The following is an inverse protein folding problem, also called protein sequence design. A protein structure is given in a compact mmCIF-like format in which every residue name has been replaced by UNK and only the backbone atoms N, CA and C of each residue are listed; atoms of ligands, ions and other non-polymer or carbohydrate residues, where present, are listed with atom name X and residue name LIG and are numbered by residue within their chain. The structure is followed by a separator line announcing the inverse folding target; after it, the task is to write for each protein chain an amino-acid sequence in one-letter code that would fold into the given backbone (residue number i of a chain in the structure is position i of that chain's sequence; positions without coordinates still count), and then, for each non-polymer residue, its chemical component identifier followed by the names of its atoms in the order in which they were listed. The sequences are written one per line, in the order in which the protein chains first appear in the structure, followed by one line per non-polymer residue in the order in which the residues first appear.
data_IF_043984440316
#
_entry.id   IF_043984440316
#
_cell.length_a   1.000
_cell.length_b   1.000
_cell.length_c   1.000
_cell.angle_alpha   90.00
_cell.angle_beta   90.00
_cell.angle_gamma   90.00
#
_symmetry.space_group_name_H-M   'P 1'
#
loop_
_entity.id
_entity.type
_entity.pdbx_description
1 polymer ?
#
# COMPACT_ATOMS: atom_id res chain seq x y z
N UNK A 1 13.03 -38.20 22.61
CA UNK A 1 13.93 -38.79 21.21
C UNK A 1 14.18 -37.57 19.94
N UNK A 2 15.42 -36.81 20.19
CA UNK A 2 15.48 -35.70 19.26
C UNK A 2 15.63 -36.32 17.61
N UNK A 3 14.14 -36.54 17.05
CA UNK A 3 14.11 -36.61 15.33
C UNK A 3 15.39 -36.22 14.84
N UNK A 4 16.58 -36.77 14.31
CA UNK A 4 17.60 -36.78 13.99
C UNK A 4 17.59 -36.99 12.29
N UNK A 5 17.46 -36.59 11.80
CA UNK A 5 18.45 -36.64 9.85
C UNK A 5 16.29 -36.72 9.03
N UNK A 6 15.20 -35.96 9.24
CA UNK A 6 14.37 -35.72 8.12
C UNK A 6 15.32 -34.84 6.86
N UNK A 7 15.09 -35.86 5.76
CA UNK A 7 15.29 -35.10 4.73
C UNK A 7 14.59 -34.90 3.96
N UNK A 8 14.03 -33.55 3.86
CA UNK A 8 13.01 -33.18 3.07
C UNK A 8 13.76 -32.85 1.46
N UNK A 9 12.75 -33.07 0.40
CA UNK A 9 12.85 -32.37 -1.02
C UNK A 9 11.90 -31.84 -1.24
N UNK A 10 12.49 -30.73 -1.99
CA UNK A 10 11.88 -29.09 -2.57
C UNK A 10 11.99 -29.64 -3.93
N UNK A 11 11.29 -29.77 -4.54
CA UNK A 11 11.00 -29.55 -6.21
C UNK A 11 9.44 -28.86 -6.75
N UNK A 12 9.65 -28.25 -7.87
CA UNK A 12 9.12 -27.53 -8.69
C UNK A 12 9.60 -25.77 -8.91
N UNK A 13 8.59 -24.93 -9.23
CA UNK A 13 9.19 -23.88 -9.03
C UNK A 13 7.60 -22.94 -9.36
N UNK A 14 6.41 -23.33 -9.12
CA UNK A 14 5.32 -22.84 -9.28
C UNK A 14 5.10 -21.25 -8.83
N UNK A 15 4.38 -20.30 -9.95
CA UNK A 15 4.01 -19.23 -9.66
C UNK A 15 3.29 -18.66 -8.26
N UNK A 16 2.73 -19.73 -7.76
CA UNK A 16 1.70 -19.20 -6.94
C UNK A 16 1.11 -20.86 -6.26
N UNK A 17 0.16 -20.52 -4.77
CA UNK A 17 -0.13 -21.85 -4.36
C UNK A 17 -1.18 -22.43 -5.01
N UNK A 18 -1.80 -21.75 -5.42
CA UNK A 18 -3.52 -22.00 -6.48
C UNK A 18 -3.01 -22.05 -7.58
N UNK A 19 -2.13 -22.41 -8.20
CA UNK A 19 -1.81 -22.68 -9.54
C UNK A 19 -1.97 -24.01 -10.08
N UNK A 20 -2.90 -23.81 -11.03
CA UNK A 20 -4.01 -25.26 -11.58
C UNK A 20 -2.68 -26.14 -11.48
N UNK A 21 -1.87 -26.06 -11.84
CA UNK A 21 -0.33 -26.91 -12.38
C UNK A 21 0.65 -27.74 -11.08
N UNK A 22 0.54 -26.31 -10.02
CA UNK A 22 0.69 -26.54 -8.43
C UNK A 22 0.04 -27.70 -8.16
N UNK A 23 -1.28 -27.59 -8.15
CA UNK A 23 -2.46 -28.59 -7.60
C UNK A 23 -2.08 -29.94 -8.26
N UNK A 24 -2.67 -29.69 -9.49
CA UNK A 24 -2.15 -30.88 -10.38
C UNK A 24 -0.88 -32.06 -9.89
N UNK A 25 0.20 -31.37 -9.87
CA UNK A 25 1.45 -32.06 -9.57
C UNK A 25 1.47 -32.04 -7.51
N UNK A 26 0.91 -31.19 -6.79
CA UNK A 26 0.56 -31.98 -5.67
C UNK A 26 -0.35 -33.06 -5.49
N UNK A 27 -1.40 -33.16 -6.25
CA UNK A 27 -2.30 -34.71 -6.17
C UNK A 27 -1.56 -35.87 -6.91
N UNK A 28 -0.84 -35.12 -7.76
CA UNK A 28 0.36 -36.71 -8.07
C UNK A 28 1.26 -36.95 -7.46
N UNK A 29 2.10 -36.26 -6.59
CA UNK A 29 3.04 -36.93 -5.66
C UNK A 29 2.38 -37.38 -4.51
N UNK A 30 1.21 -37.22 -4.15
CA UNK A 30 0.56 -37.31 -3.08
C UNK A 30 0.00 -38.64 -2.74
N UNK A 31 -0.66 -38.98 -4.54
CA UNK A 31 -0.87 -40.96 -4.82
C UNK A 31 0.51 -41.38 -5.26
N UNK A 32 1.40 -40.82 -5.45
CA UNK A 32 3.08 -41.39 -6.29
C UNK A 32 3.25 -42.39 -5.59
N UNK A 33 3.80 -43.66 -5.83
CA UNK A 33 4.19 -44.91 -5.24
C UNK A 33 5.72 -45.43 -5.36
N UNK A 34 6.79 -44.48 -5.40
CA UNK A 34 8.06 -44.76 -6.53
C UNK A 34 8.89 -46.04 -5.50
N UNK A 35 9.03 -46.54 -6.41
CA UNK A 35 9.90 -48.11 -6.34
C UNK A 35 10.85 -47.96 -4.96
N UNK A 36 11.75 -47.16 -4.92
CA UNK A 36 13.25 -46.90 -4.39
C UNK A 36 12.27 -46.84 -2.70
N UNK A 37 11.00 -45.95 -2.52
CA UNK A 37 10.31 -46.30 -1.05
C UNK A 37 9.57 -47.40 -0.83
N UNK A 38 8.77 -47.72 -1.73
CA UNK A 38 7.74 -48.58 -1.59
C UNK A 38 8.46 -50.30 -1.28
N UNK A 39 9.44 -50.79 -2.26
CA UNK A 39 9.97 -52.04 -2.61
C UNK A 39 11.64 -51.87 -1.81
N UNK A 40 12.14 -51.13 -2.21
CA UNK A 40 13.68 -50.94 -2.06
C UNK A 40 13.71 -50.10 -0.25
N UNK A 41 12.34 -49.86 0.40
CA UNK A 41 12.18 -48.49 1.05
C UNK A 41 11.63 -49.21 2.39
N UNK A 42 12.01 -48.69 3.70
CA UNK A 42 11.05 -48.59 4.47
C UNK A 42 10.06 -47.99 5.03
N UNK A 43 8.89 -47.94 4.45
CA UNK A 43 8.10 -47.21 4.94
C UNK A 43 6.96 -47.84 5.48
N UNK A 44 6.70 -47.27 7.00
CA UNK A 44 5.44 -47.04 7.41
C UNK A 44 4.63 -46.56 7.51
N UNK A 45 3.56 -47.62 7.21
CA UNK A 45 1.93 -46.55 6.99
C UNK A 45 1.50 -46.44 8.27
N UNK A 46 0.57 -44.72 8.44
CA UNK A 46 0.09 -44.51 9.47
C UNK A 46 -1.52 -44.19 9.57
N UNK A 47 -2.37 -43.82 10.43
CA UNK A 47 -3.55 -43.86 9.89
C UNK A 47 -3.67 -41.99 9.64
N UNK A 48 -4.32 -41.81 8.27
CA UNK A 48 -3.63 -40.55 7.72
C UNK A 48 -2.50 -40.14 6.76
N UNK A 49 -2.07 -40.92 6.76
CA UNK A 49 -1.10 -41.29 5.18
C UNK A 49 -0.89 -42.80 4.77
N UNK A 50 -1.60 -42.82 3.83
CA UNK A 50 -1.80 -44.33 3.36
C UNK A 50 -0.55 -44.58 2.15
N UNK A 51 0.06 -43.40 2.07
CA UNK A 51 1.07 -43.81 0.72
C UNK A 51 2.62 -42.99 1.32
N UNK A 52 3.85 -43.10 0.51
CA UNK A 52 4.92 -42.76 1.78
C UNK A 52 5.13 -41.17 1.24
N UNK A 53 4.07 -40.43 0.15
CA UNK A 53 4.42 -39.11 -0.22
C UNK A 53 2.91 -38.59 0.19
N UNK A 54 1.97 -38.98 0.76
CA UNK A 54 0.95 -38.89 1.06
C UNK A 54 0.78 -37.65 1.97
N UNK A 55 1.51 -36.92 2.87
CA UNK A 55 1.88 -36.32 3.34
C UNK A 55 2.47 -34.86 3.01
N UNK A 56 2.76 -34.56 1.26
CA UNK A 56 3.29 -33.59 0.37
C UNK A 56 2.45 -32.80 0.38
N UNK A 57 2.97 -31.56 1.02
CA UNK A 57 2.35 -30.40 0.81
C UNK A 57 3.29 -28.82 0.04
N UNK A 58 2.53 -28.07 -0.80
CA UNK A 58 3.12 -26.57 -1.16
C UNK A 58 3.03 -25.79 -0.50
N UNK A 59 4.54 -25.49 -0.44
CA UNK A 59 5.36 -24.24 0.81
C UNK A 59 6.22 -23.44 -0.38
N UNK A 60 6.61 -22.21 1.06
CA UNK A 60 6.96 -21.04 -0.13
C UNK A 60 8.27 -21.64 -0.13
N UNK A 61 9.13 -21.20 -1.77
CA UNK A 61 10.47 -21.48 -2.22
C UNK A 61 11.22 -20.48 -1.19
N UNK A 62 11.97 -21.58 -0.35
CA UNK A 62 13.20 -21.05 0.90
C UNK A 62 14.50 -19.89 0.06
N UNK A 63 14.51 -20.39 -1.15
CA UNK A 63 15.50 -19.18 -1.76
C UNK A 63 14.99 -17.80 -2.10
N UNK A 64 13.53 -17.66 -1.45
CA UNK A 64 13.14 -16.39 -1.71
C UNK A 64 13.33 -15.35 -0.05
N UNK A 65 13.67 -14.45 -0.25
CA UNK A 65 13.82 -13.66 0.70
C UNK A 65 12.56 -13.13 1.05
N UNK A 66 12.44 -12.55 2.53
CA UNK A 66 11.36 -11.82 3.08
C UNK A 66 10.79 -11.09 2.58
N UNK A 67 11.73 -10.21 2.14
CA UNK A 67 11.13 -9.18 0.89
C UNK A 67 10.07 -9.64 -0.33
N UNK A 68 10.44 -10.20 -0.63
CA UNK A 68 10.06 -10.74 -2.18
C UNK A 68 9.01 -11.74 -1.39
N UNK A 69 8.67 -12.54 -0.40
CA UNK A 69 7.52 -13.03 -0.08
C UNK A 69 6.61 -12.43 0.02
N UNK A 70 7.06 -10.74 0.79
CA UNK A 70 5.96 -9.74 1.38
C UNK A 70 5.29 -9.31 -0.21
N UNK A 71 6.18 -8.83 -0.96
CA UNK A 71 5.62 -8.57 -2.63
C UNK A 71 4.95 -9.95 -3.01
N UNK A 72 5.27 -10.69 -3.28
CA UNK A 72 4.15 -11.76 -4.02
C UNK A 72 2.82 -11.86 -3.16
N UNK A 73 2.59 -11.73 -2.27
CA UNK A 73 1.39 -11.70 -1.46
C UNK A 73 0.78 -10.93 -1.42
N UNK A 74 0.15 -10.53 -2.87
CA UNK A 74 -0.58 -9.10 -2.99
C UNK A 74 -2.00 -9.58 -2.43
N UNK A 75 -2.22 -8.73 -1.04
CA UNK A 75 -3.59 -8.61 -0.11
C UNK A 75 -4.61 -8.99 -0.65
N UNK A 76 -5.13 -10.15 -1.19
CA UNK A 76 -6.21 -10.07 -1.53
C UNK A 76 -7.72 -9.12 -1.07
N UNK A 77 -7.29 -8.52 -0.24
CA UNK A 77 -7.97 -7.06 0.75
C UNK A 77 -7.66 -6.10 -0.21
N UNK A 78 -6.31 -5.79 -0.39
CA UNK A 78 -5.70 -4.61 -1.20
C UNK A 78 -6.03 -4.45 -2.44
N UNK A 79 -6.17 -5.24 -3.02
CA UNK A 79 -6.88 -5.90 -4.53
C UNK A 79 -8.26 -5.30 -4.43
N UNK A 80 -9.06 -5.93 -3.63
CA UNK A 80 -10.58 -5.23 -3.16
C UNK A 80 -10.78 -4.32 -2.95
N UNK A 81 -10.16 -3.74 -1.46
CA UNK A 81 -10.51 -2.58 -1.27
C UNK A 81 -9.73 -0.98 -2.90
N UNK A 82 -9.19 -1.32 -3.34
CA UNK A 82 -8.40 -0.63 -4.84
C UNK A 82 -9.16 -0.72 -6.10
N UNK A 83 -10.09 -1.96 -6.07
CA UNK A 83 -11.15 -2.23 -7.45
C UNK A 83 -11.91 -1.00 -7.81
N UNK A 84 -12.10 -0.81 -9.26
CA UNK A 84 -13.05 0.12 -9.43
C UNK A 84 -12.70 1.62 -9.39
N UNK A 85 -11.83 2.01 -8.43
CA UNK A 85 -11.60 3.58 -7.69
C UNK A 85 -10.91 4.21 -8.96
N UNK A 86 -11.13 5.50 -9.00
CA UNK A 86 -10.58 6.62 -10.02
C UNK A 86 -9.38 6.81 -9.46
N UNK A 87 -8.05 7.13 -10.31
CA UNK A 87 -6.69 6.97 -10.06
C UNK A 87 -6.16 6.14 -9.03
N UNK A 88 -6.92 5.29 -9.01
CA UNK A 88 -5.80 3.46 -8.07
C UNK A 88 -4.36 3.96 -8.07
N UNK A 89 -3.46 3.36 -6.95
CA UNK A 89 -2.16 3.72 -7.22
C UNK A 89 -1.73 2.41 -8.41
N UNK A 90 -2.76 1.10 -8.11
CA UNK A 90 -2.82 -0.16 -8.87
C UNK A 90 -2.78 0.42 -10.64
N UNK A 91 -3.00 1.46 -10.72
CA UNK A 91 -3.34 1.43 -12.06
C UNK A 91 -1.59 2.14 -12.90
N UNK A 92 -0.60 2.74 -11.75
CA UNK A 92 1.13 3.16 -11.64
C UNK A 92 1.75 2.77 -12.87
N UNK A 93 2.10 3.30 -13.88
CA UNK A 93 2.88 2.69 -14.69
C UNK A 93 4.03 2.44 -14.48
N UNK A 94 4.40 3.51 -13.42
CA UNK A 94 5.92 3.29 -12.88
C UNK A 94 6.06 2.69 -11.42
N UNK A 95 7.23 2.02 -10.97
CA UNK A 95 7.62 1.25 -9.67
C UNK A 95 7.51 1.91 -8.74
N UNK A 96 7.35 3.25 -8.50
CA UNK A 96 7.55 4.30 -7.50
C UNK A 96 6.85 4.91 -7.33
N UNK A 97 6.15 5.57 -6.35
CA UNK A 97 5.62 7.09 -5.97
C UNK A 97 6.08 7.40 -4.64
N UNK A 98 5.93 8.47 -4.55
CA UNK A 98 6.29 9.61 -3.13
C UNK A 98 4.41 9.41 -2.00
N UNK A 99 4.75 8.99 -1.15
CA UNK A 99 3.71 9.72 -0.03
C UNK A 99 3.72 10.74 0.06
N UNK A 100 3.23 11.62 -0.21
CA UNK A 100 2.34 12.97 0.19
C UNK A 100 1.59 13.28 0.96
N UNK A 101 0.36 12.58 1.41
CA UNK A 101 -0.64 12.77 2.84
C UNK A 101 -1.08 11.18 2.93
N UNK A 102 -1.35 10.68 4.23
CA UNK A 102 -1.76 9.71 4.79
C UNK A 102 -2.96 9.96 6.00
N UNK A 103 -4.23 9.42 5.15
CA UNK A 103 -5.82 9.41 6.13
C UNK A 103 -5.65 8.63 6.62
N UNK A 104 -6.08 8.67 8.22
CA UNK A 104 -6.22 7.29 8.91
C UNK A 104 -7.81 7.44 9.14
N UNK A 105 -8.20 6.33 9.67
CA UNK A 105 -9.62 5.82 9.92
C UNK A 105 -9.24 5.67 12.06
N UNK A 106 -10.07 7.16 12.00
CA UNK A 106 -9.93 7.72 13.68
C UNK A 106 -8.39 8.25 14.12
N UNK A 107 -7.97 8.94 13.57
CA UNK A 107 -6.93 9.72 13.99
C UNK A 107 -7.15 11.39 13.78
N UNK A 108 -8.03 11.70 13.72
CA UNK A 108 -7.53 13.34 13.52
C UNK A 108 -6.72 13.78 15.05
N UNK A 109 -5.88 13.74 14.44
CA UNK A 109 -5.02 14.91 14.98
C UNK A 109 -5.50 16.26 15.03
N UNK A 110 -6.68 16.45 15.73
CA UNK A 110 -7.13 17.90 16.69
C UNK A 110 -5.97 18.35 16.60
N UNK A 111 -4.92 19.48 15.73
CA UNK A 111 -3.94 20.46 15.59
C UNK A 111 -3.58 20.64 14.31
N UNK A 112 -3.92 21.84 13.50
CA UNK A 112 -4.35 23.19 14.04
C UNK A 112 -5.02 23.75 13.21
N UNK A 113 -5.86 24.12 13.97
CA UNK A 113 -6.88 25.50 13.91
C UNK A 113 -8.04 25.46 14.91
N UNK A 114 -7.85 25.95 15.93
CA UNK A 114 -9.18 25.54 17.19
C UNK A 114 -10.11 26.83 16.55
N UNK A 115 -11.54 26.29 15.53
CA UNK A 115 -12.58 26.97 15.56
C UNK A 115 -13.58 27.05 15.04
N UNK A 116 -14.07 25.40 14.97
CA UNK A 116 -15.23 24.44 14.94
C UNK A 116 -15.59 23.69 16.08
N UNK A 117 -16.05 23.79 17.02
CA UNK A 117 -16.65 22.92 17.90
C UNK A 117 -17.85 22.70 17.54
N UNK A 118 -18.15 21.59 17.17
CA UNK A 118 -19.78 20.92 17.17
C UNK A 118 -19.83 19.79 16.33
N UNK A 119 -20.03 18.20 16.87
CA UNK A 119 -20.19 17.59 16.22
C UNK A 119 -20.25 15.81 17.84
N UNK A 120 -20.63 15.90 18.50
CA UNK A 120 -21.35 15.06 19.42
C UNK A 120 -20.19 13.67 19.52
N UNK A 121 -20.04 13.27 19.93
CA UNK A 121 -19.45 12.10 20.65
C UNK A 121 -21.00 10.72 20.26
N UNK A 122 -20.87 10.07 19.44
CA UNK A 122 -20.94 8.84 19.31
C UNK A 122 -20.25 8.36 17.35
N UNK A 123 -19.48 8.18 17.35
CA UNK A 123 -19.31 7.87 15.88
C UNK A 123 -18.86 6.71 15.51
N UNK A 124 -19.48 5.74 15.24
CA UNK A 124 -19.91 4.30 14.84
C UNK A 124 -18.14 4.30 13.70
N UNK A 125 -17.63 3.33 14.39
CA UNK A 125 -16.06 2.83 13.52
C UNK A 125 -16.36 2.86 11.67
N UNK A 126 -17.68 2.42 10.96
CA UNK A 126 -18.01 2.41 10.18
C UNK A 126 -17.25 3.94 9.35
N UNK A 127 -18.00 4.97 9.77
CA UNK A 127 -18.49 6.53 9.19
C UNK A 127 -16.40 6.90 8.84
N UNK A 128 -15.62 6.30 9.48
CA UNK A 128 -13.97 7.03 9.64
C UNK A 128 -13.53 6.52 8.55
N UNK A 129 -13.57 5.31 8.19
CA UNK A 129 -12.48 5.23 7.43
C UNK A 129 -13.18 5.30 5.85
N UNK A 130 -14.57 5.38 5.46
CA UNK A 130 -14.79 6.18 4.44
C UNK A 130 -14.88 7.51 4.52
N UNK A 131 -14.61 8.84 5.35
CA UNK A 131 -14.48 10.10 4.99
C UNK A 131 -12.52 9.86 4.80
N UNK A 132 -11.78 8.96 5.62
CA UNK A 132 -10.36 8.82 4.72
C UNK A 132 -10.26 8.65 3.67
N UNK A 133 -11.07 7.71 2.96
CA UNK A 133 -11.17 7.34 1.67
C UNK A 133 -11.47 8.50 0.62
N UNK A 134 -12.77 8.67 1.09
CA UNK A 134 -13.20 10.17 0.22
C UNK A 134 -12.67 11.64 0.45
N UNK A 135 -11.73 11.62 1.51
CA UNK A 135 -10.01 12.90 1.16
C UNK A 135 -9.28 12.11 0.98
N UNK A 136 -8.87 11.50 0.61
CA UNK A 136 -7.56 10.66 -0.10
C UNK A 136 -8.10 10.68 -1.54
N UNK A 137 -9.78 10.28 -1.94
CA UNK A 137 -9.72 10.42 -3.95
C UNK A 137 -10.01 12.05 -3.78
N UNK A 138 -10.84 12.82 -2.75
CA UNK A 138 -10.69 14.24 -3.28
C UNK A 138 -9.52 14.69 -3.01
N UNK A 139 -8.58 14.81 -2.34
CA UNK A 139 -6.86 15.46 -2.81
C UNK A 139 -6.66 14.46 -4.01
N UNK A 140 -6.48 13.40 -4.31
CA UNK A 140 -5.52 13.26 -5.25
C UNK A 140 -6.72 13.87 -6.88
N UNK A 141 -7.86 13.69 -6.98
CA UNK A 141 -8.71 14.13 -7.98
C UNK A 141 -8.26 16.00 -7.87
N UNK A 142 -8.29 16.62 -6.96
CA UNK A 142 -8.03 18.16 -6.81
C UNK A 142 -6.05 18.23 -7.08
N UNK A 143 -5.66 17.71 -7.19
CA UNK A 143 -4.27 17.55 -7.44
C UNK A 143 -4.26 17.30 -9.13
N UNK A 144 -5.02 16.34 -9.64
CA UNK A 144 -4.91 16.04 -11.10
C UNK A 144 -5.59 17.12 -11.92
N UNK A 145 -6.19 18.01 -10.97
CA UNK A 145 -6.62 19.26 -11.21
C UNK A 145 -5.94 20.27 -10.81
N UNK A 146 -4.43 20.73 -10.25
CA UNK A 146 -3.92 21.42 -9.35
C UNK A 146 -3.88 22.87 -10.34
N UNK A 147 -3.61 22.37 -11.57
CA UNK A 147 -3.23 23.61 -12.58
C UNK A 147 -4.42 24.88 -12.73
N UNK A 148 -5.78 24.48 -12.16
CA UNK A 148 -6.94 25.65 -12.19
C UNK A 148 -6.91 25.56 -11.13
N UNK A 149 -6.42 25.33 -10.10
CA UNK A 149 -6.26 25.71 -8.04
C UNK A 149 -4.79 26.42 -8.41
N UNK A 150 -4.32 27.12 -9.07
CA UNK A 150 -2.89 27.76 -9.03
C UNK A 150 -2.16 26.97 -8.48
N UNK A 151 -2.03 25.61 -7.99
CA UNK A 151 -0.82 25.09 -7.54
C UNK A 151 0.21 24.22 -8.44
N UNK A 152 1.37 24.15 -8.39
CA UNK A 152 2.11 24.63 -7.20
C UNK A 152 1.75 26.23 -7.67
N UNK A 153 2.57 27.43 -6.47
CA UNK A 153 2.52 28.34 -6.46
C UNK A 153 3.53 28.97 -7.55
N UNK A 154 3.26 29.88 -8.49
CA UNK A 154 4.72 30.32 -9.43
C UNK A 154 4.41 29.30 -10.92
N UNK A 155 4.23 28.53 -10.60
CA UNK A 155 4.45 27.34 -11.88
C UNK A 155 3.21 25.98 -11.69
N UNK A 156 2.27 26.94 -11.99
CA UNK A 156 0.87 25.62 -12.05
C UNK A 156 0.93 24.69 -13.07
N UNK A 157 0.61 23.97 -12.62
CA UNK A 157 0.56 22.80 -13.55
C UNK A 157 -0.30 21.36 -12.41
N UNK A 158 -0.94 20.14 -13.05
CA UNK A 158 -1.24 19.33 -12.95
C UNK A 158 -0.48 18.19 -12.42
N UNK A 159 -0.69 17.61 -11.57
CA UNK A 159 0.16 17.13 -10.48
C UNK A 159 -0.29 15.07 -10.61
N UNK A 160 0.26 13.99 -11.45
CA UNK A 160 0.10 12.78 -11.01
C UNK A 160 -0.13 12.12 -9.58
N UNK A 161 -1.28 12.79 -9.50
CA UNK A 161 -1.78 11.88 -7.99
C UNK A 161 -2.63 10.94 -8.18
N UNK A 162 -1.91 9.74 -6.96
CA UNK A 162 -3.09 8.11 -7.00
C UNK A 162 -3.14 8.20 -5.72
N UNK A 163 -4.40 7.41 -5.32
CA UNK A 163 -4.71 6.87 -3.97
C UNK A 163 -4.56 5.31 -3.70
N UNK A 164 -4.24 5.43 -2.84
CA UNK A 164 -4.16 3.14 -2.60
C UNK A 164 -4.57 3.24 -1.30
N UNK A 165 -5.97 2.84 -0.84
CA UNK A 165 -6.61 1.82 0.33
C UNK A 165 -5.84 0.58 0.88
N UNK A 166 -5.49 0.67 1.86
CA UNK A 166 -5.36 -0.40 3.02
C UNK A 166 -6.19 -0.52 3.99
N UNK A 167 -6.06 -1.56 4.66
CA UNK A 167 -6.92 -2.04 5.76
C UNK A 167 -7.16 -0.83 6.81
N UNK A 168 -6.03 -0.06 7.32
CA UNK A 168 -6.24 1.03 8.30
C UNK A 168 -6.32 3.10 7.96
N UNK A 169 -5.93 2.95 6.77
CA UNK A 169 -5.65 4.25 5.85
C UNK A 169 -5.92 4.37 4.67
N UNK A 170 -6.17 5.65 4.25
CA UNK A 170 -5.57 5.42 2.98
C UNK A 170 -5.24 6.93 2.67
N UNK A 171 -3.99 6.15 1.36
CA UNK A 171 -2.62 7.01 1.72
C UNK A 171 -2.64 7.79 0.02
N UNK A 172 -2.24 8.75 -0.29
CA UNK A 172 -2.23 9.68 -1.19
C UNK A 172 -0.46 10.24 -1.84
N UNK A 173 -0.19 9.46 -3.31
CA UNK A 173 0.76 9.00 -3.84
C UNK A 173 0.97 10.61 -4.93
N UNK A 174 2.23 10.70 -5.06
CA UNK A 174 2.42 11.31 -6.49
C UNK A 174 3.67 11.27 -7.10
N UNK A 175 3.45 11.33 -8.67
CA UNK A 175 4.61 10.74 -9.42
C UNK A 175 4.49 9.69 -9.71
N UNK A 176 5.15 9.00 -10.81
CA UNK A 176 5.61 7.64 -11.44
C UNK A 176 6.38 8.07 -11.76
N UNK A 177 7.57 6.72 -10.81
CA UNK A 177 9.10 7.02 -11.13
C UNK A 177 9.39 5.03 -11.46
N UNK A 178 10.53 5.14 -12.29
CA UNK A 178 11.02 3.49 -11.91
C UNK A 178 12.09 3.53 -11.58
N UNK A 179 13.05 3.75 -10.77
CA UNK A 179 14.00 3.85 -10.26
C UNK A 179 13.95 4.85 -8.61
N UNK A 180 14.19 3.98 -7.34
CA UNK A 180 14.45 4.78 -6.57
C UNK A 180 15.01 5.77 -5.91
N UNK A 181 16.03 6.47 -6.75
CA UNK A 181 16.58 7.30 -7.08
C UNK A 181 16.55 8.24 -8.04
N UNK A 182 15.22 8.43 -8.23
CA UNK A 182 14.77 9.05 -9.98
C UNK A 182 15.08 10.88 -9.28
N UNK A 183 15.60 11.53 -10.12
CA UNK A 183 15.79 13.28 -9.54
C UNK A 183 14.87 13.81 -9.60
N UNK A 184 13.81 13.49 -10.14
CA UNK A 184 12.20 14.33 -10.09
C UNK A 184 11.64 13.98 -9.01
N UNK A 185 12.24 12.67 -8.00
CA UNK A 185 11.27 12.91 -6.72
C UNK A 185 12.07 13.66 -5.82
N UNK A 186 13.40 14.96 -5.72
CA UNK A 186 13.82 15.83 -4.56
C UNK A 186 12.57 16.77 -5.27
N UNK A 187 12.31 17.32 -6.24
CA UNK A 187 10.95 18.34 -6.38
C UNK A 187 10.14 17.69 -5.77
N UNK A 188 9.71 16.92 -6.06
CA UNK A 188 7.99 16.63 -5.33
C UNK A 188 8.82 16.56 -4.65
N UNK A 189 10.06 16.01 -3.43
CA UNK A 189 9.53 15.88 -1.73
C UNK A 189 9.77 17.35 -1.64
N UNK A 190 10.94 18.69 -2.29
CA UNK A 190 10.75 20.10 -1.88
C UNK A 190 9.46 20.62 -1.90
N UNK A 191 8.57 19.95 -2.93
CA UNK A 191 6.96 20.57 -3.09
C UNK A 191 6.29 20.42 -1.91
N UNK A 192 5.83 19.04 -1.85
CA UNK A 192 5.11 18.73 -0.44
C UNK A 192 5.38 18.54 1.08
N UNK A 193 6.89 18.37 1.01
CA UNK A 193 7.22 18.20 2.30
C UNK A 193 7.27 19.44 2.92
N UNK A 194 7.61 19.35 4.23
CA UNK A 194 7.45 20.57 5.48
C UNK A 194 8.40 21.60 5.29
N UNK A 195 8.30 23.27 5.18
CA UNK A 195 9.21 24.18 5.06
C UNK A 195 9.45 24.64 5.74
N UNK A 196 10.60 25.48 6.27
CA UNK A 196 10.80 26.30 7.17
C UNK A 196 10.10 27.57 6.87
N UNK A 197 9.27 28.05 7.76
CA UNK A 197 8.63 29.81 7.82
C UNK A 197 8.55 30.75 8.72
N UNK A 198 8.66 31.95 8.86
CA UNK A 198 8.29 32.26 10.05
C UNK A 198 6.86 32.47 10.65
N UNK A 199 6.66 31.95 11.88
CA UNK A 199 5.47 31.73 12.54
C UNK A 199 5.21 33.06 12.38
N UNK A 200 3.60 32.84 12.24
CA UNK A 200 2.83 34.09 12.09
C UNK A 200 2.75 35.43 13.08
N UNK A 201 2.81 34.66 14.43
CA UNK A 201 2.26 35.20 15.53
C UNK A 201 3.96 35.65 16.32
N UNK A 202 4.89 34.92 15.97
CA UNK A 202 6.03 35.01 16.71
C UNK A 202 7.54 35.13 16.15
N UNK A 203 7.07 35.33 15.10
CA UNK A 203 8.44 35.35 13.44
C UNK A 203 9.58 34.63 13.82
N UNK A 204 9.42 34.03 14.83
CA UNK A 204 10.54 32.68 14.47
C UNK A 204 9.97 31.72 13.73
N UNK A 205 11.27 31.02 13.09
CA UNK A 205 11.40 30.71 11.90
C UNK A 205 10.82 28.56 12.67
N UNK A 206 9.59 28.07 12.04
CA UNK A 206 9.41 27.10 12.12
C UNK A 206 8.62 25.86 11.10
N UNK A 207 9.26 24.73 11.70
CA UNK A 207 8.77 23.83 10.19
C UNK A 207 7.47 23.63 10.06
N UNK A 208 7.17 24.12 8.97
CA UNK A 208 5.57 23.96 9.02
C UNK A 208 5.04 23.21 7.97
N UNK A 209 4.17 22.17 7.90
CA UNK A 209 3.88 21.59 7.14
C UNK A 209 3.16 22.19 5.75
N UNK A 210 3.21 21.49 4.46
CA UNK A 210 2.77 22.50 3.32
C UNK A 210 1.32 21.77 3.43
N UNK A 211 0.72 22.61 2.47
CA UNK A 211 -0.92 22.21 2.44
C UNK A 211 -1.68 22.37 0.79
N UNK A 212 -2.82 21.86 0.61
CA UNK A 212 -3.67 21.86 -0.93
C UNK A 212 -4.85 22.78 -0.55
N UNK A 213 -5.18 23.99 -0.96
CA UNK A 213 -6.55 24.47 -1.01
C UNK A 213 -7.50 24.83 -1.74
N UNK A 214 -8.39 24.15 -1.76
CA UNK A 214 -9.50 24.91 -2.77
C UNK A 214 -9.81 26.08 -2.60
N UNK A 215 -9.59 27.30 -3.06
CA UNK A 215 -10.50 28.51 -2.97
C UNK A 215 -12.09 29.01 -2.90
N UNK A 216 -12.64 29.51 -2.07
CA UNK A 216 -14.12 29.77 -1.86
C UNK A 216 -14.25 30.37 -3.37
N UNK A 217 -15.71 30.45 -3.83
CA UNK A 217 -16.06 31.30 -4.89
C UNK A 217 -15.83 32.39 -4.62
N UNK A 218 -15.18 33.11 -3.75
CA UNK A 218 -15.26 34.75 -3.86
C UNK A 218 -13.87 34.70 -2.53
N UNK A 219 -13.04 36.09 -3.23
CA UNK A 219 -11.57 35.42 -2.08
C UNK A 219 -11.63 36.03 -0.53
N UNK A 220 -13.10 36.25 -0.37
CA UNK A 220 -13.18 36.34 1.35
C UNK A 220 -13.77 34.87 1.71
N UNK A 221 -14.96 34.27 1.13
CA UNK A 221 -14.87 32.69 1.42
C UNK A 221 -14.18 32.11 1.96
N UNK A 222 -14.72 31.11 3.46
CA UNK A 222 -14.02 30.16 3.39
C UNK A 222 -12.97 29.07 2.15
N UNK A 223 -12.25 28.12 2.17
CA UNK A 223 -12.14 27.50 1.26
C UNK A 223 -13.09 26.29 1.07
N UNK A 224 -13.31 25.82 -0.38
CA UNK A 224 -13.59 24.57 -0.36
C UNK A 224 -13.36 23.41 0.44
N UNK A 225 -12.08 23.45 0.24
CA UNK A 225 -11.25 22.08 0.80
C UNK A 225 -10.10 22.94 1.07
N UNK A 226 -9.41 21.80 2.13
CA UNK A 226 -7.68 21.84 2.50
C UNK A 226 -7.56 20.51 3.14
N UNK A 227 -6.02 20.57 2.41
CA UNK A 227 -5.22 19.49 3.08
C UNK A 227 -4.06 19.51 3.70
N UNK A 228 -3.58 18.82 4.32
CA UNK A 228 -1.90 18.78 5.30
C UNK A 228 -1.64 17.57 4.56
N UNK A 229 -0.19 18.36 3.91
CA UNK A 229 0.79 17.08 3.48
C UNK A 229 1.56 16.25 4.58
N UNK A 230 2.15 15.03 4.43
CA UNK A 230 2.70 14.60 5.69
C UNK A 230 4.24 14.98 5.48
N UNK A 231 4.26 15.90 6.76
CA UNK A 231 5.81 16.61 7.18
C UNK A 231 6.84 16.04 6.13
N UNK A 232 7.05 14.79 6.00
CA UNK A 232 8.08 14.28 5.47
C UNK A 232 8.03 13.07 3.92
N UNK A 233 7.92 13.40 2.86
CA UNK A 233 7.31 12.64 1.73
C UNK A 233 8.12 11.14 1.66
N UNK A 234 7.50 10.60 1.86
CA UNK A 234 8.19 8.98 2.21
C UNK A 234 8.18 8.44 0.62
N UNK A 235 9.22 7.29 0.24
CA UNK A 235 9.35 6.56 -0.93
C UNK A 235 8.58 5.72 -0.55
N UNK A 236 7.59 5.29 -1.64
CA UNK A 236 6.62 3.82 -1.41
C UNK A 236 7.22 3.38 -2.98
N UNK A 237 7.09 2.03 -3.23
CA UNK A 237 7.14 1.38 -4.15
C UNK A 237 5.98 0.47 -4.60
N UNK A 238 5.35 1.07 -5.62
CA UNK A 238 4.13 0.90 -6.16
C UNK A 238 3.29 -0.88 -5.85
N UNK A 239 2.30 -1.17 -5.23
CA UNK A 239 1.77 -2.37 -5.65
C UNK A 239 1.11 -2.47 -6.81
N UNK A 240 1.16 -4.10 -8.08
CA UNK A 240 1.08 -4.09 -9.20
C UNK A 240 -0.01 -4.23 -8.76
N UNK A 241 -1.26 -4.09 -9.80
CA UNK A 241 -2.60 -5.37 -9.98
C UNK A 241 -1.91 -6.50 -10.62
N UNK A 242 -2.15 -7.94 -10.80
CA UNK A 242 -1.81 -9.28 -11.01
C UNK A 242 -3.03 -8.97 -12.48
#
# INVERSE_FOLDING_TARGET
AAQRAMISVIAGNYSDSEDSVAQKTLKYIKNFHPEVLTENGVYKKTPGQPGPLSGAFLTINPLLSPQEVAQRKQDPLIAKLNSGIEYSLLQNKGKYSLVVASFYGNSVTKTATSRFQNASTDLKVSNSLDQAAENAWSLAKALRNAKSYGFPAGTPRNIDAYVLHEKYRSIVTVGSFDTPDDPRMAEYARLFGSKMKPHPETNVETLTAEYFVIPGKIPQSPPVASWVFDPKPTLMQNPKAR
#
